data_IF_542007142461
#
_entry.id   IF_542007142461
#
_cell.length_a   1.000
_cell.length_b   1.000
_cell.length_c   1.000
_cell.angle_alpha   90.00
_cell.angle_beta   90.00
_cell.angle_gamma   90.00
#
_symmetry.space_group_name_H-M   'P 1'
#
loop_
_entity.id
_entity.type
_entity.pdbx_description
1 polymer ?
#
# COMPACT_ATOMS: atom_id res chain seq x y z
N UNK A 1 12.85 -33.38 -34.50
CA UNK A 1 14.21 -32.50 -33.26
C UNK A 1 13.35 -30.90 -33.36
N UNK A 2 13.15 -30.49 -31.86
CA UNK A 2 12.43 -28.44 -32.26
C UNK A 2 13.51 -27.60 -32.05
N UNK A 3 13.24 -26.89 -32.77
CA UNK A 3 14.52 -25.54 -32.39
C UNK A 3 13.83 -24.97 -31.08
N UNK A 4 14.88 -25.06 -29.96
CA UNK A 4 14.97 -24.27 -28.53
C UNK A 4 14.71 -22.64 -29.46
N UNK A 5 13.54 -22.02 -29.12
CA UNK A 5 12.74 -20.47 -29.60
C UNK A 5 14.04 -19.46 -28.57
N UNK A 6 14.40 -19.47 -27.24
CA UNK A 6 15.44 -19.04 -26.94
C UNK A 6 16.98 -18.69 -27.34
N UNK A 7 17.64 -19.92 -27.46
CA UNK A 7 19.09 -19.72 -27.56
C UNK A 7 19.17 -20.71 -28.75
N UNK A 8 18.34 -20.81 -29.95
CA UNK A 8 18.40 -21.24 -31.25
C UNK A 8 19.25 -22.50 -31.99
N UNK A 9 19.05 -24.09 -30.73
CA UNK A 9 19.59 -24.89 -30.72
C UNK A 9 18.51 -25.98 -30.92
N UNK A 10 19.03 -26.87 -31.69
CA UNK A 10 18.10 -28.26 -31.20
C UNK A 10 18.12 -29.11 -30.39
N UNK A 11 16.56 -29.61 -29.74
CA UNK A 11 16.51 -30.63 -28.51
C UNK A 11 15.43 -31.46 -28.84
N UNK A 12 15.80 -32.42 -28.66
CA UNK A 12 14.51 -33.02 -28.51
C UNK A 12 13.38 -32.79 -27.52
N UNK A 13 12.18 -32.98 -28.43
CA UNK A 13 10.63 -32.43 -27.58
C UNK A 13 10.47 -32.90 -26.31
N UNK A 14 10.17 -31.95 -25.62
CA UNK A 14 9.91 -32.62 -24.19
C UNK A 14 11.13 -33.01 -23.34
N UNK A 15 12.14 -32.45 -23.77
CA UNK A 15 13.51 -32.47 -23.21
C UNK A 15 13.66 -31.29 -23.10
N UNK A 16 14.72 -30.97 -21.65
CA UNK A 16 14.74 -29.88 -21.19
C UNK A 16 16.41 -29.37 -21.77
N UNK A 17 16.44 -28.49 -22.33
CA UNK A 17 17.45 -27.78 -22.99
C UNK A 17 18.63 -27.78 -22.39
N UNK A 18 19.98 -28.32 -22.51
CA UNK A 18 21.11 -28.55 -21.76
C UNK A 18 21.58 -27.21 -21.47
N UNK A 19 21.12 -25.91 -22.84
CA UNK A 19 22.51 -24.47 -22.55
C UNK A 19 21.06 -23.54 -21.67
N UNK A 20 20.12 -23.77 -21.86
CA UNK A 20 19.10 -22.58 -20.97
C UNK A 20 18.06 -23.03 -19.95
N UNK A 21 17.66 -24.36 -19.97
CA UNK A 21 17.01 -25.01 -18.74
C UNK A 21 16.07 -24.89 -19.31
N UNK A 22 15.18 -24.64 -20.16
CA UNK A 22 14.10 -24.78 -20.68
C UNK A 22 13.47 -25.89 -20.84
N UNK A 23 12.10 -26.40 -20.97
CA UNK A 23 11.30 -27.48 -21.01
C UNK A 23 9.87 -26.94 -21.98
N UNK A 24 9.79 -27.29 -23.18
CA UNK A 24 8.79 -26.71 -24.11
C UNK A 24 7.33 -26.84 -22.98
N UNK A 25 6.88 -25.36 -23.45
CA UNK A 25 5.59 -25.04 -23.05
C UNK A 25 5.00 -24.69 -21.83
N UNK A 26 6.25 -24.64 -20.64
CA UNK A 26 5.20 -24.26 -19.31
C UNK A 26 4.23 -22.81 -19.40
N UNK A 27 2.82 -23.39 -19.38
CA UNK A 27 1.85 -22.32 -18.91
C UNK A 27 3.06 -21.30 -17.41
N UNK A 28 3.09 -21.79 -16.50
CA UNK A 28 3.87 -20.53 -15.92
C UNK A 28 4.62 -20.11 -16.69
N UNK A 29 5.59 -19.92 -17.46
CA UNK A 29 6.42 -18.85 -18.54
C UNK A 29 5.71 -18.12 -19.05
N UNK A 30 4.67 -18.80 -19.79
CA UNK A 30 3.58 -17.45 -20.22
C UNK A 30 2.99 -17.01 -19.68
N UNK A 31 2.38 -17.18 -18.29
CA UNK A 31 2.59 -16.12 -17.09
C UNK A 31 3.64 -15.18 -16.86
N UNK A 32 4.56 -15.79 -16.63
CA UNK A 32 5.92 -14.80 -16.72
C UNK A 32 6.41 -13.88 -17.83
N UNK A 33 5.41 -14.23 -19.19
CA UNK A 33 5.95 -13.75 -20.21
C UNK A 33 5.57 -12.35 -20.21
N UNK A 34 4.20 -12.12 -19.67
CA UNK A 34 3.34 -10.98 -19.09
C UNK A 34 4.84 -9.44 -18.41
N UNK A 35 5.68 -9.55 -19.82
CA UNK A 35 6.72 -8.30 -19.73
C UNK A 35 6.33 -7.19 -18.63
N UNK A 36 6.16 -7.02 -17.71
CA UNK A 36 5.57 -6.31 -17.06
C UNK A 36 6.79 -5.18 -17.02
N UNK A 37 6.64 -4.31 -17.06
CA UNK A 37 8.06 -3.32 -17.12
C UNK A 37 8.25 -3.38 -15.96
N UNK A 38 10.07 -3.54 -15.66
CA UNK A 38 10.65 -3.62 -14.80
C UNK A 38 10.06 -2.57 -13.01
N UNK A 39 9.92 -1.07 -13.93
CA UNK A 39 9.47 -0.23 -13.02
C UNK A 39 8.11 0.40 -13.65
N UNK A 40 6.93 -0.82 -13.39
CA UNK A 40 5.44 -0.46 -13.67
C UNK A 40 4.95 -0.28 -11.96
N UNK A 41 4.28 0.91 -11.85
CA UNK A 41 3.40 0.91 -10.53
C UNK A 41 2.47 0.03 -10.11
N UNK A 42 2.95 -0.31 -9.51
CA UNK A 42 1.07 -1.18 -9.16
C UNK A 42 0.62 -0.71 -7.43
N UNK A 43 -0.74 -0.49 -7.35
CA UNK A 43 -1.33 -0.79 -6.06
C UNK A 43 -2.21 -1.93 -6.01
N UNK A 44 -2.18 -2.37 -4.72
CA UNK A 44 -3.06 -3.33 -4.34
C UNK A 44 -3.66 -2.87 -2.87
N UNK A 45 -5.03 -2.67 -3.01
CA UNK A 45 -5.52 -2.59 -1.96
C UNK A 45 -6.53 -3.99 -1.09
N UNK A 46 -6.58 -4.41 0.27
CA UNK A 46 -6.88 -5.58 0.10
C UNK A 46 -7.10 -5.43 2.24
N UNK A 47 -8.32 -6.48 2.57
CA UNK A 47 -8.12 -6.22 3.78
C UNK A 47 -7.59 -7.91 4.69
N UNK A 48 -7.11 -8.01 5.78
CA UNK A 48 -6.83 -9.06 6.29
C UNK A 48 -7.79 -10.06 6.78
N UNK A 49 -8.03 -11.21 5.82
CA UNK A 49 -8.88 -11.97 6.43
C UNK A 49 -8.11 -13.32 6.54
N UNK A 50 -7.97 -13.88 7.60
CA UNK A 50 -7.21 -14.90 8.20
C UNK A 50 -6.95 -16.18 7.70
N UNK A 51 -8.22 -16.50 6.67
CA UNK A 51 -8.93 -17.95 5.98
C UNK A 51 -7.92 -17.32 4.92
N UNK A 52 -7.67 -15.95 3.86
CA UNK A 52 -7.48 -15.86 2.49
C UNK A 52 -5.28 -15.80 2.25
N UNK A 53 -5.59 -16.67 1.39
CA UNK A 53 -3.89 -17.16 1.47
C UNK A 53 -3.21 -15.75 0.27
N UNK A 54 -3.99 -15.55 -0.22
CA UNK A 54 -3.02 -13.90 -0.94
C UNK A 54 -3.14 -12.83 0.02
N UNK A 55 -4.23 -12.06 0.72
CA UNK A 55 -4.00 -11.74 1.69
C UNK A 55 -3.23 -11.50 2.87
N UNK A 56 -2.84 -12.77 3.25
CA UNK A 56 -1.66 -13.07 4.45
C UNK A 56 -0.14 -12.75 3.29
N UNK A 57 -0.05 -12.98 2.12
CA UNK A 57 1.47 -12.45 1.31
C UNK A 57 1.06 -11.38 1.72
N UNK A 58 0.06 -10.27 1.22
CA UNK A 58 0.15 -8.82 1.08
C UNK A 58 0.24 -8.09 2.48
N UNK A 59 -0.23 -8.97 3.35
CA UNK A 59 -0.26 -8.46 4.46
C UNK A 59 1.55 -8.49 5.34
N UNK A 60 2.14 -9.61 4.71
CA UNK A 60 3.48 -9.70 5.04
C UNK A 60 4.20 -8.81 4.60
N UNK A 61 3.96 -8.57 3.20
CA UNK A 61 4.97 -7.69 2.55
C UNK A 61 4.71 -5.80 3.43
N UNK A 62 3.20 -5.70 3.75
CA UNK A 62 2.75 -4.36 4.44
C UNK A 62 3.60 -4.13 5.84
N UNK A 63 3.88 -5.29 6.67
CA UNK A 63 4.60 -5.85 7.93
C UNK A 63 5.61 -5.31 7.66
N UNK A 64 6.30 -5.82 6.43
CA UNK A 64 8.09 -5.39 6.12
C UNK A 64 8.32 -4.09 6.28
N UNK A 65 7.37 -3.42 5.18
CA UNK A 65 7.09 -2.09 4.60
C UNK A 65 7.31 -1.04 6.06
N UNK A 66 6.17 -1.30 7.29
CA UNK A 66 6.07 -0.75 8.15
C UNK A 66 6.45 -0.86 9.29
N UNK A 67 7.41 -2.09 9.56
CA UNK A 67 8.78 -2.47 10.17
C UNK A 67 10.14 -1.70 9.77
N UNK A 68 9.97 -1.09 8.29
CA UNK A 68 11.46 -0.45 7.99
C UNK A 68 10.87 0.69 7.54
N UNK A 69 9.59 1.32 7.97
CA UNK A 69 9.60 2.84 7.92
C UNK A 69 9.87 3.50 9.45
N UNK A 70 9.02 2.38 10.40
CA UNK A 70 8.54 2.68 11.93
C UNK A 70 9.37 1.80 12.86
N UNK A 71 9.93 1.22 12.61
CA UNK A 71 10.37 -0.10 13.35
C UNK A 71 11.22 0.62 14.94
N UNK A 72 11.23 1.79 14.81
CA UNK A 72 11.60 2.42 15.93
C UNK A 72 10.85 2.44 17.09
N UNK A 73 9.30 2.47 16.37
CA UNK A 73 8.29 2.73 17.26
C UNK A 73 8.25 1.49 18.16
N UNK A 74 8.12 1.33 19.33
CA UNK A 74 8.28 0.61 20.71
C UNK A 74 6.93 0.23 20.65
N UNK A 75 5.86 0.53 20.22
CA UNK A 75 4.70 0.07 20.55
C UNK A 75 3.65 0.52 19.46
N UNK A 76 2.46 -0.30 19.14
CA UNK A 76 1.37 0.25 17.86
C UNK A 76 2.32 0.37 16.06
N UNK A 77 2.80 -0.20 15.99
CA UNK A 77 2.98 -0.35 14.97
C UNK A 77 2.30 -1.38 14.41
N UNK A 78 1.58 -2.67 15.07
CA UNK A 78 0.73 -3.33 14.69
C UNK A 78 -0.38 -3.39 15.71
N UNK A 79 -1.97 -3.28 15.47
CA UNK A 79 -2.62 -3.23 16.42
C UNK A 79 -3.88 -4.38 16.06
N UNK A 80 -4.76 -4.13 16.82
CA UNK A 80 -6.25 -5.25 16.38
C UNK A 80 -7.05 -4.51 15.44
N UNK A 81 -6.63 -3.33 15.09
CA UNK A 81 -7.38 -3.24 14.04
C UNK A 81 -6.94 -3.56 12.66
N UNK A 82 -5.30 -3.72 12.73
CA UNK A 82 -4.72 -4.07 11.43
C UNK A 82 -5.73 -5.60 10.91
N UNK A 83 -6.47 -6.54 11.97
CA UNK A 83 -7.57 -7.86 11.36
C UNK A 83 -8.96 -7.37 11.13
N UNK A 84 -9.13 -6.35 11.80
CA UNK A 84 -10.64 -5.78 11.20
C UNK A 84 -10.80 -6.02 10.01
N UNK A 85 -12.21 -6.61 9.75
CA UNK A 85 -13.11 -6.02 8.85
C UNK A 85 -13.25 -4.71 8.17
N UNK A 86 -13.30 -4.03 9.02
CA UNK A 86 -13.32 -2.50 8.48
C UNK A 86 -12.13 -2.01 7.70
N UNK A 87 -11.29 -2.34 8.18
CA UNK A 87 -9.47 -2.03 7.87
C UNK A 87 -9.13 -2.43 6.40
N UNK A 88 -8.74 -1.44 5.47
CA UNK A 88 -8.14 -1.58 4.30
C UNK A 88 -7.07 -1.31 4.27
N UNK A 89 -5.89 -1.80 3.76
CA UNK A 89 -4.75 -1.84 3.70
C UNK A 89 -4.11 -1.63 2.11
N UNK A 90 -3.12 -0.75 2.18
CA UNK A 90 -2.84 -0.36 1.01
C UNK A 90 -1.08 -0.88 0.72
N UNK A 91 -0.74 -1.24 -0.45
CA UNK A 91 0.68 -1.61 -1.02
C UNK A 91 0.96 -0.49 -2.12
N UNK A 92 1.53 -0.18 -2.39
CA UNK A 92 2.38 0.37 -3.94
C UNK A 92 3.64 -0.71 -3.77
N UNK A 93 3.85 -0.95 -4.91
CA UNK A 93 4.81 -1.44 -5.41
C UNK A 93 5.21 -0.96 -7.16
N UNK A 94 6.46 -1.37 -6.98
CA UNK A 94 7.38 -0.87 -8.02
C UNK A 94 7.75 -1.59 -9.00
N UNK A 95 7.94 -2.40 -9.89
CA UNK A 95 7.72 -4.06 -10.64
C UNK A 95 7.43 -5.05 -9.00
N UNK A 96 8.32 -5.76 -8.59
CA UNK A 96 8.23 -6.76 -7.75
C UNK A 96 8.23 -6.27 -5.95
N UNK A 97 9.27 -4.91 -6.34
CA UNK A 97 9.33 -4.31 -4.91
C UNK A 97 8.00 -3.71 -3.91
N UNK A 98 7.71 -3.98 -2.95
CA UNK A 98 7.00 -3.07 -2.40
C UNK A 98 7.55 -1.63 -1.61
N UNK A 99 7.16 -0.75 -2.19
CA UNK A 99 7.82 1.08 -1.86
C UNK A 99 7.17 1.40 -0.64
N UNK A 100 5.58 0.66 -0.86
CA UNK A 100 5.30 2.24 0.36
C UNK A 100 3.98 1.24 0.68
N UNK A 101 3.70 1.34 1.97
CA UNK A 101 2.13 0.35 2.59
C UNK A 101 1.27 1.85 3.46
N UNK A 102 0.18 1.41 3.35
CA UNK A 102 -0.85 2.22 4.42
C UNK A 102 -1.54 1.79 4.83
N UNK A 103 -2.48 1.94 5.41
CA UNK A 103 -3.78 1.38 6.37
C UNK A 103 -4.92 2.78 6.01
N UNK A 104 -5.98 2.22 5.81
CA UNK A 104 -7.28 3.34 6.04
C UNK A 104 -8.44 2.53 6.61
N UNK A 105 -9.32 3.09 7.35
CA UNK A 105 -10.30 2.08 8.19
C UNK A 105 -11.72 3.19 8.42
N UNK A 106 -12.83 2.30 8.34
CA UNK A 106 -14.23 3.48 8.30
C UNK A 106 -14.22 3.49 10.18
N UNK A 107 -14.58 5.15 10.47
CA UNK A 107 -14.79 5.37 12.06
C UNK A 107 -15.63 5.80 11.95
N UNK A 108 -15.68 6.07 13.70
CA UNK A 108 -16.98 7.43 14.04
C UNK A 108 -16.44 8.35 14.90
N UNK A 109 -16.46 9.89 14.36
CA UNK A 109 -15.57 10.90 15.20
C UNK A 109 -16.65 12.12 15.83
N UNK A 110 -17.03 12.28 16.72
CA UNK A 110 -17.66 12.95 16.90
C UNK A 110 -19.72 12.67 16.52
N UNK A 111 -19.97 11.49 16.55
CA UNK A 111 -21.02 11.22 16.06
C UNK A 111 -21.52 11.16 14.53
N UNK A 112 -20.44 11.61 13.62
CA UNK A 112 -20.28 11.38 12.29
C UNK A 112 -19.23 10.57 11.84
N UNK A 113 -19.64 9.67 10.58
CA UNK A 113 -18.64 8.49 9.80
C UNK A 113 -17.45 9.15 9.43
N UNK A 114 -16.73 8.80 9.35
CA UNK A 114 -15.16 9.09 8.68
C UNK A 114 -14.16 8.18 8.51
N UNK A 115 -13.53 8.24 7.60
CA UNK A 115 -12.53 7.22 6.81
C UNK A 115 -11.41 7.89 7.31
N UNK A 116 -10.31 6.98 8.38
CA UNK A 116 -9.17 7.38 9.10
C UNK A 116 -8.03 6.68 8.07
N UNK A 117 -6.96 7.51 7.86
CA UNK A 117 -6.27 7.23 7.28
C UNK A 117 -4.59 7.27 7.89
N UNK A 118 -4.26 6.14 7.99
CA UNK A 118 -3.16 5.95 9.13
C UNK A 118 -1.66 4.88 8.58
N UNK A 119 -0.57 5.18 8.85
CA UNK A 119 1.01 4.43 8.93
C UNK A 119 0.81 4.57 7.36
N UNK A 120 0.42 5.66 6.72
CA UNK A 120 1.40 5.78 5.60
C UNK A 120 2.32 6.14 5.10
N UNK A 121 3.05 5.10 4.48
CA UNK A 121 5.05 5.35 4.82
C UNK A 121 5.16 5.00 3.25
N UNK A 122 6.39 5.41 3.28
CA UNK A 122 7.55 5.28 1.65
C UNK A 122 8.77 4.53 2.26
N UNK A 123 9.18 3.93 1.70
CA UNK A 123 10.74 3.29 2.11
C UNK A 123 11.18 4.53 1.65
N UNK A 124 12.60 4.69 2.47
CA UNK A 124 13.39 5.63 2.60
C UNK A 124 14.16 6.16 1.08
N UNK A 125 14.65 4.83 0.36
CA UNK A 125 15.63 4.92 -0.73
C UNK A 125 14.28 5.38 -1.97
N UNK A 126 12.98 5.52 -1.60
CA UNK A 126 11.89 5.45 -2.71
C UNK A 126 11.41 6.95 -2.19
N UNK A 127 11.44 7.78 -1.45
CA UNK A 127 11.34 8.78 -1.13
C UNK A 127 11.52 9.99 -1.92
N UNK A 128 10.82 11.12 -2.02
CA UNK A 128 10.38 12.31 -2.86
C UNK A 128 11.11 11.79 -4.62
N UNK A 129 10.18 10.73 -4.88
CA UNK A 129 10.06 10.19 -6.43
C UNK A 129 8.36 10.32 -6.35
N UNK A 130 7.93 10.93 -5.91
CA UNK A 130 6.08 11.09 -6.01
C UNK A 130 5.32 9.91 -5.71
N UNK A 131 5.69 8.60 -4.86
CA UNK A 131 5.15 7.56 -4.70
C UNK A 131 4.36 8.11 -3.51
N UNK A 132 4.44 8.63 -2.24
CA UNK A 132 3.51 9.21 -1.46
C UNK A 132 2.36 9.68 -1.96
N UNK A 133 2.03 10.86 -3.01
CA UNK A 133 1.27 11.06 -3.82
C UNK A 133 0.47 10.34 -4.00
N UNK A 134 0.94 9.54 -5.23
CA UNK A 134 0.50 8.19 -5.60
C UNK A 134 -0.60 7.40 -4.88
N UNK A 135 0.52 6.94 -3.85
CA UNK A 135 -0.32 6.03 -2.47
C UNK A 135 -1.68 6.68 -1.85
N UNK A 136 -1.82 8.09 -1.82
CA UNK A 136 -2.59 8.74 -0.96
C UNK A 136 -3.89 8.85 -2.69
N UNK A 137 -3.18 9.35 -3.34
CA UNK A 137 -4.28 9.35 -4.32
C UNK A 137 -5.30 8.05 -4.22
N UNK A 138 -4.60 6.63 -4.61
CA UNK A 138 -5.29 5.46 -4.89
C UNK A 138 -5.83 5.43 -3.43
N UNK A 139 -5.64 5.71 -2.10
CA UNK A 139 -6.11 5.19 -0.99
C UNK A 139 -7.38 6.73 -1.00
N UNK A 140 -7.53 7.69 -1.34
CA UNK A 140 -8.79 8.46 -1.84
C UNK A 140 -9.81 7.95 -2.68
N UNK A 141 -9.48 7.02 -3.75
CA UNK A 141 -10.21 6.58 -4.83
C UNK A 141 -10.75 5.26 -4.42
N UNK A 142 -9.89 4.76 -3.41
CA UNK A 142 -10.07 3.20 -2.62
C UNK A 142 -11.36 3.41 -1.94
N UNK A 143 -11.50 4.83 -1.22
CA UNK A 143 -12.22 4.90 -0.47
C UNK A 143 -14.10 5.61 -1.06
N UNK A 144 -13.71 6.39 -1.94
CA UNK A 144 -14.33 6.61 -2.71
C UNK A 144 -15.59 5.56 -3.65
N UNK A 145 -14.76 4.99 -4.03
CA UNK A 145 -15.18 3.17 -4.69
C UNK A 145 -15.95 2.53 -3.78
N UNK A 146 -15.24 2.12 -2.52
CA UNK A 146 -16.07 1.46 -1.61
C UNK A 146 -17.26 2.48 -0.71
N UNK A 147 -17.44 3.79 -0.72
CA UNK A 147 -18.55 4.55 -0.07
C UNK A 147 -19.56 4.10 -1.23
N UNK A 148 -18.74 4.16 -2.37
CA UNK A 148 -20.48 3.90 -3.54
C UNK A 148 -20.94 2.30 -3.62
N UNK A 149 -19.59 1.54 -3.36
CA UNK A 149 -20.56 0.06 -3.16
C UNK A 149 -21.40 -0.11 -1.86
N UNK A 150 -20.87 0.54 -0.97
CA UNK A 150 -21.31 -0.18 0.58
C UNK A 150 -22.25 1.04 0.67
N UNK A 151 -22.86 1.98 -0.22
CA UNK A 151 -23.80 3.05 0.29
C UNK A 151 -23.92 3.96 1.44
N UNK A 152 -22.59 3.96 1.71
CA UNK A 152 -22.10 4.77 2.94
C UNK A 152 -21.85 6.65 2.55
N UNK A 153 -22.20 7.53 4.01
CA UNK A 153 -22.09 8.72 3.69
C UNK A 153 -21.38 8.91 4.66
N UNK A 154 -20.29 9.59 3.59
CA UNK A 154 -18.88 10.01 4.63
C UNK A 154 -19.16 11.58 4.73
N UNK A 155 -18.82 12.08 5.87
CA UNK A 155 -18.50 13.41 6.31
C UNK A 155 -16.85 13.80 5.99
N UNK A 156 -16.18 13.09 6.29
CA UNK A 156 -14.74 13.17 5.88
C UNK A 156 -13.62 12.38 5.82
N UNK A 157 -12.38 12.51 5.40
CA UNK A 157 -11.21 11.80 5.39
C UNK A 157 -10.49 12.47 6.71
N UNK A 158 -9.98 11.88 7.09
CA UNK A 158 -9.15 12.04 8.38
C UNK A 158 -7.13 11.64 8.71
N UNK A 159 -6.88 12.08 8.96
CA UNK A 159 -5.31 11.46 9.19
C UNK A 159 -4.59 12.71 10.43
N UNK A 160 -3.92 11.21 11.11
CA UNK A 160 -2.85 12.28 12.05
C UNK A 160 -1.54 12.27 11.59
N UNK A 161 -1.21 13.37 11.60
CA UNK A 161 0.08 13.86 10.78
C UNK A 161 0.88 14.56 12.17
N UNK A 162 2.26 14.30 12.02
CA UNK A 162 3.09 15.15 13.03
C UNK A 162 3.15 16.74 12.91
N UNK A 163 2.60 17.35 13.89
CA UNK A 163 2.27 18.59 13.68
C UNK A 163 4.13 19.57 13.61
N UNK A 164 4.14 19.73 12.06
CA UNK A 164 5.47 20.39 11.71
C UNK A 164 5.16 20.55 10.30
N UNK A 165 5.30 21.89 9.95
CA UNK A 165 4.67 21.47 8.24
C UNK A 165 6.15 21.82 7.47
N UNK A 166 7.27 21.56 8.09
CA UNK A 166 8.09 21.07 7.12
C UNK A 166 8.05 19.57 6.79
N UNK A 167 7.50 18.75 8.02
CA UNK A 167 7.40 17.31 7.52
C UNK A 167 6.98 17.05 6.60
N UNK A 168 7.16 15.82 5.56
CA UNK A 168 6.88 15.31 4.23
C UNK A 168 5.81 15.23 4.64
N UNK A 169 5.16 14.51 5.53
CA UNK A 169 3.58 14.18 5.62
C UNK A 169 2.51 15.48 5.76
N UNK A 170 3.05 16.15 6.34
CA UNK A 170 2.35 17.51 6.28
C UNK A 170 2.35 18.49 5.05
N UNK A 171 3.34 18.57 4.24
CA UNK A 171 3.38 19.17 2.85
C UNK A 171 2.53 18.32 1.82
N UNK A 172 2.25 16.46 1.97
CA UNK A 172 1.73 15.97 1.16
C UNK A 172 -0.01 15.46 1.22
N UNK A 173 -0.15 15.71 3.04
CA UNK A 173 -1.26 16.13 2.77
C UNK A 173 -2.36 17.28 2.93
N UNK A 174 -1.75 18.40 2.73
CA UNK A 174 -1.98 19.74 2.47
C UNK A 174 -2.09 20.04 1.39
N UNK A 175 -1.08 19.20 -0.14
CA UNK A 175 -1.59 19.32 -0.89
C UNK A 175 -2.62 18.38 -1.87
N UNK A 176 -3.28 17.70 -1.12
CA UNK A 176 -4.29 16.88 -1.03
C UNK A 176 -5.74 17.77 -0.75
N UNK A 177 -5.55 19.01 0.04
CA UNK A 177 -6.43 19.76 0.19
C UNK A 177 -7.13 19.76 1.78
N UNK A 178 -5.94 18.62 2.33
CA UNK A 178 -6.35 18.86 3.88
C UNK A 178 -5.70 19.43 4.67
N UNK A 179 -6.78 19.76 5.96
CA UNK A 179 -6.53 20.96 6.92
C UNK A 179 -6.38 20.47 8.14
N UNK A 180 -5.17 20.96 8.76
CA UNK A 180 -5.12 21.14 10.89
C UNK A 180 -6.72 21.67 10.97
N UNK A 181 -7.14 20.61 11.72
CA UNK A 181 -8.21 20.81 12.74
C UNK A 181 -7.62 20.44 14.06
N UNK A 182 -8.17 21.31 14.89
CA UNK A 182 -7.92 20.84 16.64
C UNK A 182 -6.47 21.25 16.96
N UNK A 183 -6.12 21.01 18.44
CA UNK A 183 -5.34 21.51 19.12
C UNK A 183 -4.33 19.99 18.98
N UNK A 184 -2.71 20.28 18.56
CA UNK A 184 -2.01 19.18 18.36
C UNK A 184 -1.52 18.30 19.97
N UNK A 185 -1.68 16.94 19.52
CA UNK A 185 -1.36 15.76 20.74
C UNK A 185 -0.72 15.15 20.75
N UNK A 186 -0.06 14.33 21.85
CA UNK A 186 0.93 13.63 21.91
C UNK A 186 0.69 11.81 21.29
N UNK A 187 1.09 11.33 20.40
CA UNK A 187 1.55 10.14 20.07
C UNK A 187 2.21 9.46 20.79
N UNK A 188 1.86 8.18 21.65
CA UNK A 188 3.45 7.21 22.12
C UNK A 188 4.11 6.37 21.26
N UNK A 189 3.77 6.41 19.96
CA UNK A 189 4.99 6.04 18.98
C UNK A 189 5.57 6.80 18.43
N UNK A 190 5.59 8.12 18.74
CA UNK A 190 6.18 9.83 17.97
C UNK A 190 7.09 10.13 18.94
N UNK A 191 7.98 11.02 18.15
CA UNK A 191 8.77 12.03 19.29
C UNK A 191 8.23 13.32 19.10
N UNK A 192 7.37 13.86 17.67
CA UNK A 192 6.48 14.64 17.76
C UNK A 192 5.37 15.10 17.92
N UNK A 193 4.81 15.34 18.32
CA UNK A 193 3.35 16.04 18.69
C UNK A 193 2.40 15.72 17.43
N UNK A 194 1.55 15.49 17.27
CA UNK A 194 0.49 15.26 15.74
C UNK A 194 -0.72 16.57 16.14
N UNK A 195 -1.24 16.81 15.06
CA UNK A 195 -2.37 17.30 14.43
C UNK A 195 -3.15 16.38 13.89
N UNK A 196 -4.13 16.50 13.88
CA UNK A 196 -5.46 16.10 13.09
C UNK A 196 -5.72 16.56 11.80
N UNK A 197 -5.14 15.75 10.47
CA UNK A 197 -5.30 17.14 9.53
C UNK A 197 -6.96 16.32 8.68
N UNK A 198 -7.68 17.39 8.20
CA UNK A 198 -9.17 16.50 7.98
C UNK A 198 -9.01 17.03 6.19
N UNK A 199 -9.94 16.20 5.55
CA UNK A 199 -10.23 17.07 3.94
C UNK A 199 -11.81 16.95 4.14
N UNK A 200 -12.70 17.52 4.27
CA UNK A 200 -14.18 17.26 3.88
C UNK A 200 -14.85 17.00 3.10
N UNK A 201 -15.59 16.06 3.03
CA UNK A 201 -15.96 15.25 1.90
C UNK A 201 -17.26 16.13 1.50
N UNK A 202 -17.66 16.71 0.53
CA UNK A 202 -18.57 17.53 0.27
C UNK A 202 -19.52 17.06 -1.50
#
# INVERSE_FOLDING_TARGET
MSLCRVCNHHHEDGVKCTICGHIGKSKVFQFLKNNRPINQLRFVSFCVDVNDSPSKGNWSLARLVRERNFGKATIGLFDSHDHSTTCNHALTFVGDAPVAAARWSWSVDNGVEVAVIDKLSVIDIRRRRTYGTYILSNIIEDIKAKMAVEGRTLYALVANVAHDQLHPAWKLFVKFGFQPMGEPFAVPSSTHLHVKMVLLHS
#
